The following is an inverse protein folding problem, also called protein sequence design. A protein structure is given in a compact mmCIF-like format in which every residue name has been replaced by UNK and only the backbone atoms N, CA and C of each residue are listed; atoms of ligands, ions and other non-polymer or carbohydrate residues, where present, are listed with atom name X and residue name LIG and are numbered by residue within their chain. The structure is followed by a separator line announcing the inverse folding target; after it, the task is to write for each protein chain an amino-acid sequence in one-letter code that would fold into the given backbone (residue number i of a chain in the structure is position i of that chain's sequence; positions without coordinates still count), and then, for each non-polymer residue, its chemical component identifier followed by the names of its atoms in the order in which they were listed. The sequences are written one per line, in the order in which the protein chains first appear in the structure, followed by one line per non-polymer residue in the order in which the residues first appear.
data_IF_896498060443
#
_entry.id   IF_896498060443
#
_cell.length_a   1.000
_cell.length_b   1.000
_cell.length_c   1.000
_cell.angle_alpha   90.00
_cell.angle_beta   90.00
_cell.angle_gamma   90.00
#
_symmetry.space_group_name_H-M   'P 1'
#
loop_
_entity.id
_entity.type
_entity.pdbx_description
1 polymer ?
#
# COMPACT_ATOMS: atom_id res chain seq x y z
N UNK A 1 12.75 -16.64 -4.67
CA UNK A 1 12.87 -15.84 -6.40
C UNK A 1 12.20 -14.40 -6.29
N UNK A 2 13.33 -13.32 -6.58
CA UNK A 2 12.53 -11.92 -6.84
C UNK A 2 14.00 -11.75 -7.06
N UNK A 3 15.03 -11.84 -8.25
CA UNK A 3 16.12 -11.02 -8.66
C UNK A 3 16.09 -9.77 -9.13
N UNK A 4 14.97 -9.31 -9.12
CA UNK A 4 14.91 -7.90 -9.63
C UNK A 4 14.01 -6.61 -8.37
N UNK A 5 13.86 -7.71 -7.33
CA UNK A 5 13.17 -6.53 -6.24
C UNK A 5 11.52 -6.42 -6.69
N UNK A 6 11.14 -5.93 -5.66
CA UNK A 6 9.61 -5.58 -5.83
C UNK A 6 9.13 -4.52 -6.87
N UNK A 7 8.18 -4.91 -7.37
CA UNK A 7 7.81 -3.83 -8.81
C UNK A 7 5.90 -4.28 -8.64
N UNK A 8 4.79 -3.11 -8.75
CA UNK A 8 3.42 -3.10 -8.76
C UNK A 8 3.19 -3.14 -10.23
N UNK A 9 2.61 -4.06 -10.98
CA UNK A 9 2.19 -4.02 -12.01
C UNK A 9 0.59 -3.39 -12.72
N UNK A 10 0.64 -2.16 -12.22
CA UNK A 10 -1.34 -1.93 -12.71
C UNK A 10 -1.65 -1.78 -13.91
N UNK A 11 -1.07 -2.41 -14.56
CA UNK A 11 -1.53 -3.05 -16.13
C UNK A 11 -1.74 -4.25 -16.49
N UNK A 12 -1.28 -4.61 -15.52
CA UNK A 12 -1.52 -6.16 -15.75
C UNK A 12 -3.00 -6.80 -15.49
N UNK A 13 -3.80 -6.95 -16.35
CA UNK A 13 -5.25 -6.54 -15.62
C UNK A 13 -5.82 -7.87 -14.89
N UNK A 14 -4.74 -9.28 -15.08
CA UNK A 14 -5.32 -10.44 -14.44
C UNK A 14 -5.14 -10.15 -12.93
N UNK A 15 -3.40 -9.94 -12.56
CA UNK A 15 -3.19 -9.46 -11.30
C UNK A 15 -4.21 -8.34 -10.83
N UNK A 16 -4.66 -7.71 -11.41
CA UNK A 16 -5.07 -6.37 -10.72
C UNK A 16 -6.52 -7.10 -10.46
N UNK A 17 -6.86 -7.53 -11.02
CA UNK A 17 -8.37 -8.74 -10.53
C UNK A 17 -8.26 -9.35 -9.76
N UNK A 18 -7.25 -9.73 -9.18
CA UNK A 18 -7.02 -10.65 -8.34
C UNK A 18 -6.52 -9.75 -6.91
N UNK A 19 -5.98 -8.61 -7.18
CA UNK A 19 -5.93 -7.67 -6.38
C UNK A 19 -7.24 -6.65 -5.81
N UNK A 20 -8.17 -6.52 -6.89
CA UNK A 20 -9.47 -6.15 -6.38
C UNK A 20 -9.91 -6.99 -5.34
N UNK A 21 -9.95 -9.00 -5.60
CA UNK A 21 -10.41 -9.61 -4.72
C UNK A 21 -9.91 -9.45 -3.17
N UNK A 22 -8.28 -9.52 -3.41
CA UNK A 22 -8.09 -8.96 -2.07
C UNK A 22 -8.13 -8.03 -1.24
N UNK A 23 -8.09 -6.90 -1.87
CA UNK A 23 -8.58 -5.65 -1.48
C UNK A 23 -10.02 -5.83 -0.32
N UNK A 24 -11.05 -6.26 -1.28
CA UNK A 24 -12.67 -6.22 -0.46
C UNK A 24 -12.50 -6.85 0.75
N UNK A 25 -11.49 -8.08 0.30
CA UNK A 25 -11.69 -9.28 1.62
C UNK A 25 -10.87 -8.86 2.87
N UNK A 26 -9.76 -8.29 2.50
CA UNK A 26 -8.43 -7.54 3.54
C UNK A 26 -8.57 -5.88 4.15
N UNK A 27 -8.71 -5.15 3.05
CA UNK A 27 -8.77 -3.55 3.17
C UNK A 27 -9.71 -2.83 3.04
N UNK A 28 -10.81 -3.11 2.82
CA UNK A 28 -11.92 -2.42 2.49
C UNK A 28 -12.81 -1.95 3.72
N UNK A 29 -12.63 -2.55 4.80
CA UNK A 29 -13.44 -2.68 6.00
C UNK A 29 -12.94 -0.99 6.43
N UNK A 30 -11.60 -1.18 6.75
CA UNK A 30 -10.94 0.13 6.69
C UNK A 30 -10.98 1.38 5.87
N UNK A 31 -10.15 0.70 5.02
CA UNK A 31 -9.91 1.69 3.74
C UNK A 31 -11.34 2.34 2.63
N UNK A 32 -12.30 1.76 2.85
CA UNK A 32 -13.53 1.90 2.26
C UNK A 32 -13.41 1.17 0.46
N UNK A 33 -14.83 0.94 0.62
CA UNK A 33 -14.74 0.14 -0.73
C UNK A 33 -13.91 1.01 -1.96
N UNK A 34 -14.16 2.48 -2.07
CA UNK A 34 -13.69 3.17 -3.17
C UNK A 34 -12.74 3.52 -2.90
N UNK A 35 -11.69 3.20 -1.82
CA UNK A 35 -10.00 3.67 -1.70
C UNK A 35 -10.37 5.09 -0.77
N UNK A 36 -11.33 5.63 -0.11
CA UNK A 36 -11.85 6.93 0.22
C UNK A 36 -11.14 6.95 1.67
N UNK A 37 -10.91 5.90 2.34
CA UNK A 37 -9.76 5.91 4.15
C UNK A 37 -11.11 6.20 4.50
N UNK A 38 -11.27 6.63 6.22
CA UNK A 38 -11.83 7.14 7.43
C UNK A 38 -11.72 8.51 7.14
N UNK A 39 -12.89 8.97 8.03
CA UNK A 39 -12.48 10.43 8.34
C UNK A 39 -11.48 10.92 8.68
N UNK A 40 -10.88 12.29 9.04
CA UNK A 40 -10.07 12.57 10.06
C UNK A 40 -8.57 11.81 9.94
N UNK A 41 -8.98 11.43 9.03
CA UNK A 41 -7.73 10.28 8.92
C UNK A 41 -6.19 10.67 9.33
N UNK A 42 -5.75 11.85 9.25
CA UNK A 42 -4.73 12.36 9.74
C UNK A 42 -4.67 13.06 11.24
N UNK A 43 -5.83 12.80 11.68
CA UNK A 43 -5.84 12.74 13.52
C UNK A 43 -5.88 11.54 13.92
N UNK A 44 -5.50 11.90 15.28
CA UNK A 44 -5.31 10.36 15.79
C UNK A 44 -6.63 10.59 16.67
N UNK A 45 -7.06 9.06 16.94
CA UNK A 45 -8.54 9.14 17.77
C UNK A 45 -8.09 8.77 19.00
N UNK A 46 -9.30 8.43 20.05
CA UNK A 46 -9.08 8.22 21.05
C UNK A 46 -8.34 7.46 22.05
N UNK A 47 -8.17 6.07 21.12
CA UNK A 47 -7.37 5.42 21.54
C UNK A 47 -5.49 5.73 21.07
N UNK A 48 -5.10 6.31 20.24
CA UNK A 48 -4.27 7.21 19.89
C UNK A 48 -3.54 7.11 18.84
N UNK A 49 -4.58 6.16 18.17
CA UNK A 49 -4.57 5.39 16.52
C UNK A 49 -4.74 6.53 15.59
N UNK A 50 -4.40 6.33 14.49
CA UNK A 50 -4.48 7.26 13.18
C UNK A 50 -5.17 5.91 12.18
N UNK A 51 -7.16 6.67 11.97
CA UNK A 51 -7.01 5.71 11.04
C UNK A 51 -7.32 5.86 9.89
N UNK A 52 -7.78 4.50 8.96
CA UNK A 52 -6.93 4.56 7.62
C UNK A 52 -7.12 5.50 7.15
N UNK A 53 -5.50 5.76 6.16
CA UNK A 53 -5.78 6.69 5.12
C UNK A 53 -6.70 6.80 3.45
N UNK A 54 -7.06 7.60 2.82
CA UNK A 54 -7.10 7.21 1.00
C UNK A 54 -6.17 6.61 0.80
N UNK A 55 -6.37 5.56 -0.10
CA UNK A 55 -5.51 4.92 -1.01
C UNK A 55 -5.76 5.49 -2.18
N UNK A 56 -6.85 5.96 -2.55
CA UNK A 56 -7.21 7.34 -3.68
C UNK A 56 -5.91 8.62 -3.75
N UNK A 57 -6.26 9.83 -4.78
CA UNK A 57 -5.35 10.78 -4.93
C UNK A 57 -5.41 11.94 -3.49
N UNK A 58 -6.77 11.27 -3.08
CA UNK A 58 -6.89 12.43 -1.62
C UNK A 58 -5.86 11.83 -0.40
N UNK A 59 -5.33 10.88 -0.97
CA UNK A 59 -4.34 9.96 0.39
C UNK A 59 -2.85 10.56 -0.04
N UNK A 60 -2.18 9.94 0.56
CA UNK A 60 -0.62 9.65 0.31
C UNK A 60 0.33 8.38 0.53
N UNK A 61 -0.24 7.16 0.05
CA UNK A 61 -0.09 5.91 -0.74
C UNK A 61 1.02 6.48 -1.87
N UNK A 62 0.43 7.00 -2.54
CA UNK A 62 1.24 7.15 -4.35
C UNK A 62 2.51 8.08 -3.74
N UNK A 63 3.10 8.58 -2.45
CA UNK A 63 4.58 9.21 -1.97
C UNK A 63 5.50 8.07 -1.31
N UNK A 64 5.17 6.61 -1.67
CA UNK A 64 5.99 5.77 -0.74
C UNK A 64 6.29 5.30 -2.18
N UNK A 65 7.65 4.47 -2.43
CA UNK A 65 8.18 3.45 -3.39
C UNK A 65 7.32 2.10 -3.36
N UNK A 66 7.53 1.58 -3.83
CA UNK A 66 6.80 0.02 -3.88
C UNK A 66 6.99 -1.12 -2.86
N UNK A 67 8.66 -0.98 -2.71
CA UNK A 67 9.64 -1.67 -1.81
C UNK A 67 8.71 -1.21 -0.40
N UNK A 68 8.40 0.38 -0.07
CA UNK A 68 8.25 0.73 0.95
C UNK A 68 6.49 0.41 1.45
N UNK A 69 5.78 0.33 0.57
CA UNK A 69 4.17 0.12 0.16
C UNK A 69 4.09 -1.74 0.88
N UNK A 70 5.04 -2.36 0.06
CA UNK A 70 4.96 -4.15 0.30
C UNK A 70 5.49 -4.49 1.54
N UNK A 71 6.57 -3.57 2.08
CA UNK A 71 7.19 -3.72 3.58
C UNK A 71 6.40 -3.28 4.78
N UNK A 72 5.47 -2.38 4.57
CA UNK A 72 4.51 -2.05 5.82
C UNK A 72 3.52 -2.58 5.50
N UNK A 73 2.63 -3.31 4.38
CA UNK A 73 1.73 -4.25 4.52
C UNK A 73 2.35 -5.43 4.74
N UNK A 74 3.36 -5.90 4.50
CA UNK A 74 3.73 -7.40 5.30
C UNK A 74 3.89 -7.65 6.72
N UNK A 75 4.96 -6.40 7.17
CA UNK A 75 5.60 -6.18 8.27
C UNK A 75 5.05 -5.13 9.12
N UNK A 76 4.06 -4.53 8.55
CA UNK A 76 3.42 -3.31 9.28
C UNK A 76 4.42 -2.16 9.85
N UNK A 77 3.66 -1.31 10.58
CA UNK A 77 4.66 0.14 10.98
C UNK A 77 5.74 -0.39 11.80
N UNK A 78 5.49 -1.02 12.63
CA UNK A 78 6.44 -1.84 13.34
C UNK A 78 8.30 -2.09 12.99
N UNK A 79 8.29 -2.37 11.70
CA UNK A 79 9.51 -2.09 10.67
C UNK A 79 10.30 -0.78 10.37
N UNK A 80 9.26 -0.24 10.64
CA UNK A 80 9.83 1.61 9.83
C UNK A 80 10.14 2.01 11.58
N UNK A 81 9.23 2.21 12.55
CA UNK A 81 8.99 3.22 13.78
C UNK A 81 9.10 2.20 14.92
N UNK A 82 10.00 1.34 15.02
CA UNK A 82 10.41 0.75 16.11
C UNK A 82 9.01 -0.58 16.77
N UNK A 83 9.72 -1.20 17.34
CA UNK A 83 8.80 -2.16 17.88
C UNK A 83 7.54 -2.08 18.84
N UNK A 84 7.55 -0.92 19.22
CA UNK A 84 6.02 -0.51 20.32
C UNK A 84 5.46 0.82 19.39
N UNK A 85 5.76 0.70 17.77
CA UNK A 85 4.86 1.70 17.53
C UNK A 85 3.33 0.74 17.54
N UNK A 86 2.61 1.63 17.72
CA UNK A 86 1.17 1.01 17.66
C UNK A 86 0.22 1.65 16.69
N UNK A 87 -0.40 0.95 15.55
CA UNK A 87 -1.03 0.86 14.46
C UNK A 87 -2.58 -0.14 14.17
N UNK A 88 -3.42 0.81 13.72
CA UNK A 88 -4.49 0.05 13.61
C UNK A 88 -4.69 -0.85 12.36
N UNK A 89 -3.58 -0.60 11.53
CA UNK A 89 -3.39 -1.13 10.49
C UNK A 89 -2.64 -2.70 10.62
N UNK A 90 -2.82 -3.83 10.58
CA UNK A 90 -2.45 -5.03 11.09
C UNK A 90 -1.23 -4.74 10.07
N UNK A 91 -0.26 -6.04 10.87
CA UNK A 91 0.65 -6.94 9.72
C UNK A 91 0.09 -8.27 8.74
N UNK A 92 0.86 -8.14 7.56
CA UNK A 92 0.10 -9.01 6.90
C UNK A 92 1.26 -10.54 6.54
N UNK A 93 2.12 -10.35 7.51
CA UNK A 93 2.84 -11.59 7.28
C UNK A 93 2.25 -12.80 7.68
N UNK A 94 2.05 -13.70 7.03
CA UNK A 94 1.80 -15.11 7.14
C UNK A 94 0.30 -14.98 7.02
N UNK A 95 -0.58 -14.11 6.48
CA UNK A 95 -2.12 -13.94 6.12
C UNK A 95 -2.04 -13.80 4.80
N UNK A 96 -1.13 -13.07 4.22
CA UNK A 96 -0.67 -12.96 2.78
C UNK A 96 0.43 -13.27 2.16
N UNK A 97 0.24 -13.99 0.65
CA UNK A 97 1.46 -14.34 -0.34
C UNK A 97 2.28 -12.90 -0.51
N UNK A 98 3.32 -13.19 -0.76
CA UNK A 98 4.40 -11.94 -1.19
C UNK A 98 3.37 -11.57 -2.61
N UNK A 99 2.96 -12.56 -3.46
CA UNK A 99 2.04 -12.16 -4.97
C UNK A 99 0.84 -11.52 -4.63
N UNK A 100 0.25 -12.24 -3.04
CA UNK A 100 -0.94 -11.46 -2.98
C UNK A 100 -1.28 -9.73 -2.45
N UNK A 101 0.01 -9.79 -1.81
CA UNK A 101 0.77 -8.32 -1.47
C UNK A 101 0.84 -7.29 -2.93
N UNK A 102 1.48 -8.08 -3.52
CA UNK A 102 1.95 -7.18 -4.93
C UNK A 102 0.73 -7.05 -5.54
N UNK A 103 -0.54 -7.83 -5.72
CA UNK A 103 -1.64 -8.36 -6.57
C UNK A 103 -2.39 -6.80 -6.12
N UNK A 104 -2.59 -6.76 -4.74
CA UNK A 104 -3.88 -5.89 -3.88
C UNK A 104 -2.72 -4.14 -3.77
N UNK A 105 -1.84 -4.17 -3.69
CA UNK A 105 -0.83 -2.80 -4.08
C UNK A 105 -0.81 -2.35 -5.90
N UNK A 106 -0.76 -3.15 -6.57
CA UNK A 106 -1.02 -3.37 -8.21
C UNK A 106 -2.29 -2.61 -8.20
N UNK A 107 -3.35 -3.32 -7.65
CA UNK A 107 -5.32 -2.57 -8.00
C UNK A 107 -4.99 -1.29 -7.59
N UNK A 108 -4.25 -1.24 -5.75
CA UNK A 108 -4.67 0.38 -5.74
C UNK A 108 -3.94 1.10 -6.59
N UNK A 109 -2.71 0.87 -6.96
CA UNK A 109 -1.54 1.65 -8.29
C UNK A 109 -2.75 1.69 -9.54
N UNK A 110 -4.05 0.99 -9.66
CA UNK A 110 -4.42 0.78 -10.89
C UNK A 110 -5.60 2.17 -11.03
N UNK A 111 -5.79 2.65 -9.82
CA UNK A 111 -6.98 3.18 -9.54
C UNK A 111 -6.62 4.73 -9.56
N UNK A 112 -5.25 5.16 -9.81
CA UNK A 112 -4.85 6.18 -9.39
C UNK A 112 -4.69 7.01 -11.00
N UNK A 113 -5.16 8.39 -11.05
CA UNK A 113 -4.52 8.73 -12.68
C UNK A 113 -3.78 8.62 -13.24
N UNK A 114 -3.45 8.84 -14.58
CA UNK A 114 -2.23 8.43 -15.29
C UNK A 114 -0.84 9.13 -14.52
N UNK A 115 -0.99 10.94 -14.44
CA UNK A 115 0.20 11.66 -14.13
C UNK A 115 0.53 11.28 -12.45
N UNK A 116 -0.24 10.53 -11.55
CA UNK A 116 -0.23 10.20 -10.51
C UNK A 116 0.66 8.92 -10.84
N UNK A 117 0.22 7.88 -11.28
CA UNK A 117 1.10 6.45 -11.57
C UNK A 117 2.33 6.99 -12.08
N UNK A 118 2.37 7.80 -13.11
CA UNK A 118 4.05 7.84 -14.15
C UNK A 118 5.05 8.94 -12.79
N UNK A 119 4.07 9.96 -11.96
CA UNK A 119 5.13 10.40 -10.95
C UNK A 119 5.60 9.01 -9.65
N UNK A 120 5.09 8.26 -9.43
CA UNK A 120 4.86 7.33 -8.64
C UNK A 120 6.33 6.05 -9.34
N UNK A 121 6.04 5.73 -10.34
CA UNK A 121 7.26 5.51 -10.93
C UNK A 121 8.95 6.17 -11.31
N UNK A 122 8.85 7.00 -11.40
CA UNK A 122 9.71 8.04 -11.17
C UNK A 122 9.73 8.33 -10.09
N UNK A 123 9.63 7.92 -8.80
CA UNK A 123 9.64 7.94 -7.42
C UNK A 123 10.72 6.34 -7.41
N UNK A 124 10.11 5.31 -7.91
CA UNK A 124 10.64 4.08 -8.27
C UNK A 124 11.58 3.84 -8.54
N UNK A 125 11.90 4.47 -9.83
CA UNK A 125 13.52 5.13 -10.57
C UNK A 125 14.34 5.35 -9.56
N UNK A 126 14.14 6.85 -8.51
CA UNK A 126 14.92 7.45 -7.76
C UNK A 126 15.29 6.67 -6.79
N UNK A 127 14.24 5.94 -6.21
CA UNK A 127 14.84 5.12 -5.25
C UNK A 127 15.89 3.90 -5.40
N UNK A 128 15.33 3.40 -6.69
CA UNK A 128 16.42 2.24 -7.13
C UNK A 128 17.73 2.71 -7.32
N UNK A 129 17.56 4.09 -7.60
CA UNK A 129 19.09 4.87 -8.30
C UNK A 129 20.19 4.35 -7.00
N UNK A 130 19.37 5.32 -5.88
CA UNK A 130 19.91 5.71 -4.43
C UNK A 130 20.08 4.79 -3.69
N UNK A 131 19.93 3.23 -4.01
CA UNK A 131 20.09 1.65 -2.88
C UNK A 131 21.41 1.44 -3.58
N UNK A 132 21.80 1.90 -4.60
CA UNK A 132 23.01 1.13 -5.20
C UNK A 132 24.24 2.21 -4.80
#
# INVERSE_FOLDING_TARGET
MAEDGIKLKPDDSALVSVGAGVYRQHCASCHGKNLQGQPNWRQRDLDGLLPAPPHDVSGHTWHHPDEHLFELTKFGMKKFAGPNYRSAMPAYDGTLRDEEIVAVLSYIKSRWPADIRDRHDELNRRYKANRR
#
